data_IF_464082196825
#
_entry.id   IF_464082196825
#
_cell.length_a   1.000
_cell.length_b   1.000
_cell.length_c   1.000
_cell.angle_alpha   90.00
_cell.angle_beta   90.00
_cell.angle_gamma   90.00
#
_symmetry.space_group_name_H-M   'P 1'
#
loop_
_entity.id
_entity.type
_entity.pdbx_description
1 polymer ?
#
# COMPACT_ATOMS: atom_id res chain seq x y z
N UNK A 1 0.88 11.77 5.08
CA UNK A 1 1.55 10.93 4.23
C UNK A 1 3.07 10.64 4.87
N UNK A 2 4.02 11.33 5.14
CA UNK A 2 4.99 11.04 5.91
C UNK A 2 5.48 9.90 6.82
N UNK A 3 4.35 9.74 7.90
CA UNK A 3 4.37 8.88 9.09
C UNK A 3 4.20 7.23 8.03
N UNK A 4 3.20 7.28 6.78
CA UNK A 4 2.71 5.86 6.58
C UNK A 4 3.75 5.50 5.43
N UNK A 5 4.23 6.55 5.00
CA UNK A 5 5.13 6.37 3.59
C UNK A 5 6.56 6.06 4.18
N UNK A 6 6.91 6.52 5.14
CA UNK A 6 8.28 7.21 5.82
C UNK A 6 8.84 7.97 5.28
N UNK A 7 10.01 8.72 5.62
CA UNK A 7 10.69 9.91 5.03
C UNK A 7 11.55 9.44 4.07
N UNK A 8 12.28 10.16 3.50
CA UNK A 8 13.10 9.82 2.22
C UNK A 8 14.37 9.51 2.23
N UNK A 9 14.83 8.87 3.86
CA UNK A 9 15.89 8.17 4.21
C UNK A 9 15.54 7.13 4.72
N UNK A 10 14.35 6.97 4.73
CA UNK A 10 14.00 5.53 5.46
C UNK A 10 12.32 5.56 4.59
N UNK A 11 12.45 4.67 3.32
CA UNK A 11 10.88 4.00 2.28
C UNK A 11 10.78 3.00 3.73
N UNK A 12 9.28 3.14 4.32
CA UNK A 12 8.42 2.20 4.63
C UNK A 12 8.38 1.14 3.43
N UNK A 13 8.02 1.42 2.24
CA UNK A 13 8.09 0.41 0.81
C UNK A 13 8.79 0.41 0.29
N UNK A 14 9.34 -0.61 -0.28
CA UNK A 14 9.99 -0.76 -1.71
C UNK A 14 9.50 -0.22 -2.87
N UNK A 15 10.36 0.95 -3.60
CA UNK A 15 9.81 0.98 -5.03
C UNK A 15 9.15 2.13 -5.00
N UNK A 16 8.42 2.24 -3.89
CA UNK A 16 7.29 2.98 -4.02
C UNK A 16 7.41 4.38 -3.62
N UNK A 17 7.54 5.53 -4.01
CA UNK A 17 7.76 6.95 -3.77
C UNK A 17 6.53 7.54 -3.43
N UNK A 18 6.48 8.90 -2.18
CA UNK A 18 5.67 9.10 -1.88
C UNK A 18 4.36 9.58 -2.77
N UNK A 19 5.35 10.51 -3.50
CA UNK A 19 4.37 10.94 -5.32
C UNK A 19 2.95 9.63 -5.58
N UNK A 20 3.30 8.56 -5.46
CA UNK A 20 2.39 7.51 -6.01
C UNK A 20 1.50 7.24 -5.16
N UNK A 21 1.91 7.02 -4.20
CA UNK A 21 0.82 7.02 -2.69
C UNK A 21 0.36 8.76 -2.33
N UNK A 22 0.89 9.71 -2.51
CA UNK A 22 -0.35 10.65 -2.53
C UNK A 22 -1.57 10.78 -3.65
N UNK A 23 -1.12 10.36 -4.61
CA UNK A 23 -1.62 10.36 -6.28
C UNK A 23 -3.14 9.08 -5.91
N UNK A 24 -2.73 8.19 -5.68
CA UNK A 24 -3.53 7.39 -4.89
C UNK A 24 -4.69 7.78 -3.67
N UNK A 25 -4.35 8.29 -2.64
CA UNK A 25 -4.76 8.82 -1.74
C UNK A 25 -5.90 9.87 -2.63
N UNK A 26 -5.50 10.92 -3.18
CA UNK A 26 -6.18 11.96 -3.67
C UNK A 26 -7.28 10.82 -4.93
N UNK A 27 -6.96 10.19 -5.77
CA UNK A 27 -7.78 9.83 -6.25
C UNK A 27 -9.04 9.06 -5.43
N UNK A 28 -9.14 9.00 -4.67
CA UNK A 28 -10.46 8.19 -3.93
C UNK A 28 -10.56 9.13 -2.79
N UNK A 29 -11.79 9.48 -2.49
CA UNK A 29 -12.49 9.84 -1.48
C UNK A 29 -12.32 8.94 -0.25
N UNK A 30 -12.46 8.18 -0.44
CA UNK A 30 -12.78 7.06 0.77
C UNK A 30 -11.91 7.03 1.42
N UNK A 31 -10.09 6.95 0.99
CA UNK A 31 -8.96 7.08 1.05
C UNK A 31 -8.41 8.25 2.10
N UNK A 32 -8.85 9.43 1.70
CA UNK A 32 -8.93 10.43 1.93
C UNK A 32 -9.70 10.43 3.31
N UNK A 33 -10.56 10.34 3.77
CA UNK A 33 -11.61 10.14 4.87
C UNK A 33 -10.32 9.77 5.51
N UNK A 34 -10.57 8.23 5.77
CA UNK A 34 -9.67 6.97 5.87
C UNK A 34 -8.54 7.42 6.84
N UNK A 35 -7.72 8.58 6.15
CA UNK A 35 -6.25 9.07 6.19
C UNK A 35 -6.49 10.30 6.84
N UNK A 36 -7.66 10.69 6.67
CA UNK A 36 -7.75 11.95 8.38
C UNK A 36 -8.12 11.81 9.38
N UNK A 37 -9.15 10.66 9.24
CA UNK A 37 -10.09 10.08 10.61
C UNK A 37 -8.07 9.63 11.73
N UNK A 38 -7.66 8.90 10.72
CA UNK A 38 -5.97 8.32 11.36
C UNK A 38 -5.34 9.27 12.26
N UNK A 39 -5.19 10.60 11.40
CA UNK A 39 -4.59 11.50 12.38
C UNK A 39 -5.66 12.78 13.33
N UNK A 40 -6.91 12.06 13.24
CA UNK A 40 -7.82 12.41 14.42
C UNK A 40 -7.87 11.65 15.59
N UNK A 41 -7.83 10.21 15.18
CA UNK A 41 -8.06 9.23 16.64
C UNK A 41 -6.48 8.29 15.99
N UNK A 42 -6.37 7.64 17.17
CA UNK A 42 -5.29 6.57 17.83
C UNK A 42 -5.96 5.37 18.11
N UNK A 43 -7.29 5.41 17.96
CA UNK A 43 -8.13 4.09 18.13
C UNK A 43 -8.15 2.74 16.73
N UNK A 44 -7.39 2.26 17.02
CA UNK A 44 -7.04 1.12 15.64
C UNK A 44 -8.33 0.13 15.32
N UNK A 45 -9.29 0.28 14.92
CA UNK A 45 -10.76 -0.84 14.78
C UNK A 45 -10.72 -1.62 13.15
N UNK A 46 -11.43 -2.40 13.70
CA UNK A 46 -11.70 -3.15 11.98
C UNK A 46 -12.21 -2.49 10.91
N UNK A 47 -12.98 -1.48 11.07
CA UNK A 47 -13.66 -0.54 9.92
C UNK A 47 -12.60 0.63 9.52
N UNK A 48 -11.61 0.78 10.65
CA UNK A 48 -10.85 1.69 10.06
C UNK A 48 -9.58 0.96 9.16
N UNK A 49 -9.19 -0.25 10.21
CA UNK A 49 -8.10 -1.11 9.32
C UNK A 49 -8.34 -1.66 7.73
N UNK A 50 -9.65 -2.20 7.28
CA UNK A 50 -9.96 -2.79 6.32
C UNK A 50 -9.52 -1.85 5.22
N UNK A 51 -9.60 -0.16 5.23
CA UNK A 51 -9.40 0.45 4.16
C UNK A 51 -8.05 1.00 3.90
N UNK A 52 -7.41 1.14 5.05
CA UNK A 52 -5.38 1.17 4.91
C UNK A 52 -5.29 -0.22 4.51
N UNK A 53 -5.57 -1.15 4.58
CA UNK A 53 -4.78 -2.80 3.94
C UNK A 53 -5.38 -2.50 2.85
N UNK A 54 -6.67 -2.18 2.22
CA UNK A 54 -6.94 -2.01 0.81
C UNK A 54 -6.54 -0.94 -0.08
N UNK A 55 -5.80 0.13 0.66
CA UNK A 55 -4.85 1.30 0.47
C UNK A 55 -3.72 1.13 -0.04
N UNK A 56 -3.04 -0.48 1.16
CA UNK A 56 -1.82 -0.60 0.99
C UNK A 56 -1.80 -1.99 -0.36
N UNK A 57 -2.51 -2.57 -0.51
CA UNK A 57 -2.69 -3.60 -1.85
C UNK A 57 -2.63 -2.35 -2.70
N UNK A 58 -3.78 -1.93 -3.44
CA UNK A 58 -3.69 -0.65 -4.16
C UNK A 58 -2.25 0.13 -4.75
N UNK A 59 -1.71 0.43 -3.39
CA UNK A 59 -0.06 0.87 -3.23
C UNK A 59 0.98 0.38 -4.00
N UNK A 60 0.60 -1.36 -3.55
CA UNK A 60 1.31 -2.60 -4.61
C UNK A 60 1.27 -2.42 -6.00
N UNK A 61 -0.38 -2.13 -6.69
CA UNK A 61 -0.95 -2.48 -7.71
C UNK A 61 -1.54 -4.01 -7.75
N UNK A 62 -2.01 -4.27 -6.59
CA UNK A 62 -2.68 -5.76 -6.15
C UNK A 62 -3.96 -5.31 -6.52
N UNK A 63 -4.92 -4.60 -7.23
CA UNK A 63 -6.46 -4.59 -6.98
C UNK A 63 -7.20 -5.64 -6.97
N UNK A 64 -6.94 -7.15 -6.96
CA UNK A 64 -7.53 -8.35 -6.92
C UNK A 64 -7.94 -8.82 -5.52
N UNK A 65 -6.92 -8.08 -4.37
CA UNK A 65 -6.65 -8.41 -2.95
C UNK A 65 -7.06 -7.10 -2.21
N UNK A 66 -7.59 -7.62 -0.87
CA UNK A 66 -7.61 -6.38 -0.05
C UNK A 66 -6.94 -6.80 1.09
N UNK A 67 -6.28 -7.89 1.05
CA UNK A 67 -5.07 -8.55 2.21
C UNK A 67 -3.44 -7.59 1.52
N UNK A 68 -3.11 -6.96 2.51
CA UNK A 68 -1.66 -7.15 2.41
C UNK A 68 -0.65 -8.06 2.49
N UNK A 69 -0.67 -9.21 3.28
CA UNK A 69 0.07 -10.58 2.85
C UNK A 69 -0.18 -10.82 1.96
N UNK A 70 -1.06 -11.31 1.21
CA UNK A 70 -1.84 -11.77 -0.16
C UNK A 70 -1.13 -10.79 -1.25
N UNK A 71 -1.38 -9.42 -0.98
CA UNK A 71 -0.82 -8.36 -2.52
C UNK A 71 1.19 -8.74 -1.89
N UNK A 72 1.44 -8.89 -0.92
CA UNK A 72 3.39 -9.20 -0.56
C UNK A 72 2.91 -10.60 -1.17
N UNK A 73 2.84 -11.71 -0.99
CA UNK A 73 3.10 -12.65 -1.63
C UNK A 73 2.80 -13.00 -3.06
N UNK A 74 1.84 -12.28 -3.42
CA UNK A 74 1.83 -12.12 -4.69
C UNK A 74 2.81 -11.51 -5.41
N UNK A 75 3.46 -10.11 -5.13
CA UNK A 75 4.66 -9.48 -5.70
C UNK A 75 5.78 -10.36 -5.46
N UNK A 76 6.21 -11.14 -4.29
CA UNK A 76 7.11 -11.88 -4.40
C UNK A 76 7.39 -13.27 -5.40
N UNK A 77 5.95 -13.81 -5.48
CA UNK A 77 5.86 -14.71 -7.02
C UNK A 77 5.91 -14.22 -7.70
N UNK A 78 5.76 -12.70 -8.17
CA UNK A 78 5.94 -12.04 -9.43
C UNK A 78 7.05 -12.03 -9.70
N UNK A 79 8.06 -11.45 -9.26
CA UNK A 79 9.51 -10.79 -8.50
C UNK A 79 10.35 -12.90 -9.27
N UNK A 80 9.78 -13.49 -8.53
CA UNK A 80 10.69 -15.09 -8.77
C UNK A 80 10.16 -15.80 -10.04
N UNK A 81 9.13 -15.62 -10.71
CA UNK A 81 8.50 -15.74 -11.61
C UNK A 81 9.55 -15.23 -13.08
N UNK A 82 9.61 -13.95 -13.07
CA UNK A 82 10.32 -13.16 -14.03
C UNK A 82 11.49 -13.98 -14.02
N UNK A 83 12.76 -14.41 -12.79
CA UNK A 83 13.44 -14.98 -12.89
C UNK A 83 13.93 -16.24 -13.70
N UNK A 84 12.90 -16.69 -14.51
CA UNK A 84 12.60 -18.09 -14.78
C UNK A 84 11.96 -18.09 -16.89
N UNK A 85 12.32 -16.75 -16.81
CA UNK A 85 12.29 -17.02 -18.22
C UNK A 85 13.23 -15.83 -18.89
N UNK A 86 14.73 -15.56 -18.34
CA UNK A 86 15.85 -15.13 -18.63
C UNK A 86 16.74 -16.48 -19.39
N UNK A 87 16.61 -17.52 -18.74
CA UNK A 87 17.20 -18.67 -19.05
C UNK A 87 16.36 -19.55 -19.87
N UNK A 88 16.33 -19.09 -21.66
CA UNK A 88 15.43 -19.95 -22.63
C UNK A 88 16.39 -19.09 -24.13
#
# INVERSE_FOLDING_TARGET
MHYFTGCDSSSAFFGIGKKKALKLLLSNKEFCTTFKQLEESFEVNDGFLTPIELFTCRLYGQTSTQCVNSARYNMFCLANKSEAHEES
#
